data_IF_571305879326
#
_entry.id   IF_571305879326
#
_cell.length_a   1.000
_cell.length_b   1.000
_cell.length_c   1.000
_cell.angle_alpha   90.00
_cell.angle_beta   90.00
_cell.angle_gamma   90.00
#
_symmetry.space_group_name_H-M   'P 1'
#
loop_
_entity.id
_entity.type
_entity.pdbx_description
1 polymer ?
#
# COMPACT_ATOMS: atom_id res chain seq x y z
N UNK A 1 20.80 2.06 -4.24
CA UNK A 1 20.43 0.91 -3.54
C UNK A 1 19.42 1.63 -2.44
N UNK A 2 17.85 1.09 -2.22
CA UNK A 2 16.64 1.62 -1.85
C UNK A 2 17.24 1.01 0.09
N UNK A 3 16.94 2.21 1.32
CA UNK A 3 17.27 1.90 2.23
C UNK A 3 16.64 1.25 3.07
N UNK A 4 15.53 0.44 2.44
CA UNK A 4 14.45 -0.57 3.28
C UNK A 4 15.52 -2.32 3.11
N UNK A 5 15.51 -1.94 1.65
CA UNK A 5 16.38 -3.59 1.52
C UNK A 5 17.85 -3.69 2.00
N UNK A 6 18.62 -2.60 2.88
CA UNK A 6 20.07 -2.94 3.84
C UNK A 6 19.13 -2.54 4.73
N UNK A 7 18.16 -2.97 5.62
CA UNK A 7 17.76 -3.03 7.02
C UNK A 7 17.72 -4.32 7.80
N UNK A 8 17.62 -4.78 8.67
CA UNK A 8 17.93 -6.23 9.24
C UNK A 8 16.57 -6.15 9.22
N UNK A 9 15.77 -7.64 9.38
CA UNK A 9 14.36 -7.78 9.11
C UNK A 9 14.20 -7.48 10.75
N UNK A 10 14.88 -7.22 11.59
CA UNK A 10 14.46 -6.84 13.27
C UNK A 10 13.79 -5.19 13.02
N UNK A 11 14.75 -4.45 12.17
CA UNK A 11 14.35 -3.15 12.32
C UNK A 11 13.01 -2.59 11.47
N UNK A 12 12.46 -3.37 10.35
CA UNK A 12 11.61 -3.63 9.49
C UNK A 12 10.78 -3.93 10.24
N UNK A 13 10.51 -4.72 11.08
CA UNK A 13 9.41 -5.22 12.06
C UNK A 13 8.87 -3.85 12.82
N UNK A 14 10.22 -3.55 13.41
CA UNK A 14 10.06 -2.26 14.43
C UNK A 14 9.16 -0.82 13.76
N UNK A 15 9.69 -0.53 12.19
CA UNK A 15 9.47 0.25 11.49
C UNK A 15 7.36 0.51 11.27
N UNK A 16 7.26 -0.96 11.08
CA UNK A 16 5.95 -1.43 10.88
C UNK A 16 5.22 -1.57 11.77
N UNK A 17 5.68 -1.81 13.04
CA UNK A 17 5.34 -2.07 14.18
C UNK A 17 4.69 -0.52 15.15
N UNK A 18 5.35 0.84 14.42
CA UNK A 18 5.39 1.74 15.19
C UNK A 18 4.69 3.08 13.92
N UNK A 19 5.18 2.80 12.88
CA UNK A 19 4.23 3.63 12.06
C UNK A 19 3.65 3.03 11.02
N UNK A 20 4.19 1.43 10.70
CA UNK A 20 3.43 0.89 9.77
C UNK A 20 2.95 1.12 8.23
N UNK A 21 3.99 1.93 8.00
CA UNK A 21 4.36 2.92 6.90
C UNK A 21 5.79 2.87 6.12
N UNK A 22 5.95 2.64 5.17
CA UNK A 22 7.13 3.01 3.77
C UNK A 22 6.80 3.10 2.43
N UNK A 23 7.54 4.13 2.37
CA UNK A 23 7.09 4.94 0.73
C UNK A 23 8.82 5.33 0.39
N UNK A 24 8.68 5.02 -1.19
CA UNK A 24 9.50 5.43 -1.44
C UNK A 24 9.20 6.26 -3.07
N UNK A 25 10.09 7.06 -3.65
CA UNK A 25 9.60 7.55 -4.79
C UNK A 25 10.55 6.13 -6.11
N UNK A 26 9.78 6.12 -7.01
CA UNK A 26 10.34 5.42 -8.05
C UNK A 26 9.88 5.70 -9.27
N UNK A 27 10.62 6.61 -10.17
CA UNK A 27 10.15 6.72 -11.47
C UNK A 27 9.79 5.91 -12.80
N UNK A 28 10.17 4.69 -12.37
CA UNK A 28 10.07 4.02 -13.31
C UNK A 28 8.87 3.08 -12.92
N UNK A 29 8.77 3.05 -11.77
CA UNK A 29 7.66 2.49 -11.32
C UNK A 29 6.24 3.77 -11.96
N UNK A 30 6.21 4.78 -11.54
CA UNK A 30 5.33 5.37 -11.80
C UNK A 30 4.90 5.79 -13.55
N UNK A 31 6.48 5.72 -14.36
CA UNK A 31 6.04 5.44 -15.74
C UNK A 31 5.25 4.42 -16.42
N UNK A 32 6.15 3.18 -15.58
CA UNK A 32 5.05 1.84 -15.71
C UNK A 32 3.52 1.86 -15.57
N UNK A 33 2.96 2.55 -14.35
CA UNK A 33 1.50 2.65 -14.01
C UNK A 33 1.08 3.73 -14.85
N UNK A 34 1.90 4.73 -15.30
CA UNK A 34 0.65 5.39 -16.40
C UNK A 34 0.80 4.75 -17.66
N UNK A 35 2.03 4.06 -17.92
CA UNK A 35 1.54 2.65 -19.59
C UNK A 35 0.07 2.27 -19.22
N UNK A 36 -0.06 1.54 -17.63
CA UNK A 36 -1.25 0.91 -17.61
C UNK A 36 -2.37 1.56 -17.81
N UNK A 37 -2.05 3.05 -16.94
CA UNK A 37 -3.29 3.78 -17.01
C UNK A 37 -4.24 4.05 -18.21
N UNK A 38 -3.15 4.44 -19.37
CA UNK A 38 -3.40 4.09 -20.26
C UNK A 38 -4.17 3.19 -21.49
N UNK A 39 -3.23 1.92 -20.99
CA UNK A 39 -4.36 0.71 -21.47
C UNK A 39 -5.49 0.46 -20.75
N UNK A 40 -5.91 1.33 -19.54
CA UNK A 40 -7.09 1.22 -19.13
C UNK A 40 -7.00 0.13 -18.08
N UNK A 41 -5.87 -0.07 -17.26
CA UNK A 41 -5.22 -0.96 -16.07
C UNK A 41 -5.84 -2.62 -16.25
N UNK A 42 -5.55 -3.27 -17.49
CA UNK A 42 -5.84 -4.61 -17.83
C UNK A 42 -5.33 -5.48 -17.09
N UNK A 43 -5.78 -5.19 -15.32
CA UNK A 43 -5.13 -6.37 -14.45
C UNK A 43 -5.32 -7.59 -14.35
N UNK A 44 -6.19 -7.65 -14.83
CA UNK A 44 -7.19 -9.46 -15.69
C UNK A 44 -5.87 -9.90 -16.88
N UNK A 45 -5.35 -9.09 -17.44
CA UNK A 45 -4.56 -9.92 -18.42
C UNK A 45 -3.36 -10.52 -18.16
N UNK A 46 -2.76 -11.13 -18.96
CA UNK A 46 -1.33 -11.79 -18.90
C UNK A 46 -0.32 -10.18 -18.68
N UNK A 47 -0.47 -9.20 -19.26
CA UNK A 47 0.18 -8.10 -18.93
C UNK A 47 -0.17 -7.43 -17.92
N UNK A 48 -1.14 -7.26 -17.11
CA UNK A 48 -1.42 -6.99 -16.08
C UNK A 48 -0.49 -8.03 -14.90
N UNK A 49 -0.80 -9.42 -15.17
CA UNK A 49 0.20 -10.24 -14.60
C UNK A 49 0.99 -10.46 -14.38
N UNK A 50 1.70 -9.87 -15.54
CA UNK A 50 3.31 -9.83 -15.82
C UNK A 50 3.65 -8.54 -15.08
N UNK A 51 2.68 -7.36 -14.95
CA UNK A 51 3.11 -6.08 -14.52
C UNK A 51 3.10 -6.26 -12.53
N UNK A 52 2.29 -7.19 -12.65
CA UNK A 52 2.26 -7.34 -10.95
C UNK A 52 3.39 -8.14 -10.67
N UNK A 53 3.72 -9.33 -11.12
CA UNK A 53 5.09 -10.07 -10.76
C UNK A 53 5.66 -8.96 -11.09
N UNK A 54 6.30 -8.19 -11.48
CA UNK A 54 7.87 -7.52 -12.22
C UNK A 54 7.80 -6.35 -11.24
N UNK A 55 6.69 -5.70 -10.55
CA UNK A 55 6.44 -4.74 -9.52
C UNK A 55 6.37 -4.69 -8.36
N UNK A 56 5.52 -5.78 -7.86
CA UNK A 56 5.28 -6.47 -6.84
C UNK A 56 5.96 -7.64 -6.76
N UNK A 57 5.91 -8.91 -6.89
CA UNK A 57 6.05 -10.38 -6.34
C UNK A 57 7.57 -10.66 -6.53
N UNK A 58 8.49 -9.33 -7.46
CA UNK A 58 10.14 -9.74 -7.72
C UNK A 58 10.78 -8.76 -7.13
N UNK A 59 9.73 -7.52 -6.91
CA UNK A 59 10.07 -5.89 -6.46
C UNK A 59 11.10 -6.45 -5.22
N UNK A 60 12.26 -6.32 -4.66
CA UNK A 60 13.05 -6.49 -3.54
C UNK A 60 13.18 -5.68 -2.68
N UNK A 61 12.01 -4.50 -2.60
CA UNK A 61 11.91 -4.23 -1.27
C UNK A 61 10.37 -4.78 -1.19
N UNK A 62 9.75 -4.93 -1.78
CA UNK A 62 8.48 -5.26 -1.12
C UNK A 62 8.81 -7.23 -0.47
N UNK A 63 9.35 -7.73 -1.27
CA UNK A 63 9.96 -9.18 -0.78
C UNK A 63 10.31 -9.19 0.85
N UNK A 64 11.46 -8.18 0.79
CA UNK A 64 12.40 -8.05 2.04
C UNK A 64 11.41 -7.20 3.27
N UNK A 65 10.22 -6.34 2.76
CA UNK A 65 9.25 -6.32 3.73
C UNK A 65 8.35 -7.81 4.03
N UNK A 66 7.77 -8.36 3.13
CA UNK A 66 7.04 -9.02 2.99
C UNK A 66 7.75 -10.55 4.07
N UNK A 67 8.80 -10.78 3.78
CA UNK A 67 9.76 -11.49 4.17
C UNK A 67 10.09 -11.10 6.08
N UNK A 68 10.10 -10.15 6.15
CA UNK A 68 10.28 -9.41 7.25
C UNK A 68 9.38 -9.55 8.54
N UNK A 69 7.91 -9.05 7.97
CA UNK A 69 6.79 -9.13 8.65
C UNK A 69 6.09 -10.99 8.72
N UNK A 70 6.20 -11.41 7.79
CA UNK A 70 5.54 -12.49 7.79
C UNK A 70 6.42 -14.12 7.24
N UNK A 71 6.20 -14.79 8.06
CA UNK A 71 7.03 -16.33 7.68
C UNK A 71 6.72 -16.88 6.54
N UNK A 72 5.63 -16.20 5.91
CA UNK A 72 4.54 -17.18 4.82
C UNK A 72 3.79 -15.91 4.33
N UNK A 73 4.16 -15.70 3.16
CA UNK A 73 2.93 -14.52 2.21
C UNK A 73 2.67 -14.86 1.10
N UNK A 74 1.54 -14.38 0.85
CA UNK A 74 1.13 -14.72 -0.33
C UNK A 74 -0.03 -13.28 -1.44
N UNK A 75 -0.09 -13.19 -2.20
CA UNK A 75 -1.11 -12.56 -2.96
C UNK A 75 -2.40 -12.30 -2.35
N UNK A 76 -3.10 -11.43 -2.31
CA UNK A 76 -4.57 -11.81 -1.51
C UNK A 76 -5.40 -11.06 -2.59
N UNK A 77 -5.04 -9.84 -2.80
CA UNK A 77 -6.39 -9.24 -3.54
C UNK A 77 -4.85 -8.34 -4.71
N UNK A 78 -5.32 -8.26 -6.02
CA UNK A 78 -4.89 -7.57 -7.00
C UNK A 78 -5.75 -6.23 -7.52
N UNK A 79 -6.04 -5.50 -7.07
CA UNK A 79 -7.43 -4.06 -8.01
C UNK A 79 -6.31 -2.87 -8.03
N UNK A 80 -7.17 -2.10 -8.81
CA UNK A 80 -7.15 -0.75 -9.23
C UNK A 80 -7.91 -0.10 -8.38
N UNK A 81 -7.47 0.82 -7.22
CA UNK A 81 -8.49 1.16 -6.42
C UNK A 81 -8.00 3.15 -7.21
N UNK A 82 -9.20 3.98 -7.02
CA UNK A 82 -9.45 5.67 -7.12
C UNK A 82 -9.61 6.21 -5.84
N UNK A 83 -8.94 7.16 -5.65
CA UNK A 83 -9.27 7.56 -4.52
C UNK A 83 -10.34 8.98 -4.46
N UNK A 84 -11.20 9.41 -3.43
CA UNK A 84 -12.00 10.71 -3.85
C UNK A 84 -11.44 11.87 -2.52
N UNK A 85 -11.20 12.42 -3.74
CA UNK A 85 -10.93 14.01 -1.94
C UNK A 85 -11.80 13.72 -0.84
N UNK A 86 -11.23 14.35 0.22
CA UNK A 86 -11.99 13.87 1.15
C UNK A 86 -12.75 13.09 2.25
N UNK A 87 -12.29 12.04 1.15
CA UNK A 87 -13.11 10.33 2.14
C UNK A 87 -11.76 9.66 2.83
N UNK A 88 -12.26 9.04 3.81
CA UNK A 88 -11.23 8.04 4.37
C UNK A 88 -11.24 6.49 4.08
N UNK A 89 -10.24 5.86 3.88
CA UNK A 89 -10.44 4.65 3.50
C UNK A 89 -9.62 3.77 4.09
N UNK A 90 -10.55 2.75 3.97
CA UNK A 90 -8.85 1.51 4.51
C UNK A 90 -9.26 0.34 3.60
N UNK A 91 -8.12 -0.67 3.94
CA UNK A 91 -8.00 -1.82 3.07
C UNK A 91 -8.62 -3.08 3.93
N UNK A 92 -8.50 -2.60 5.11
CA UNK A 92 -8.88 -3.90 6.12
C UNK A 92 -9.73 -2.93 7.66
N UNK A 93 -10.77 -3.83 8.13
CA UNK A 93 -11.37 -3.20 9.10
C UNK A 93 -10.61 -3.54 10.44
N UNK A 94 -9.64 -4.56 10.79
CA UNK A 94 -8.65 -4.59 12.18
C UNK A 94 -9.58 -5.71 13.01
N UNK A 95 -11.22 -5.82 12.50
CA UNK A 95 -11.77 -6.83 13.44
C UNK A 95 -11.41 -8.43 13.38
N UNK A 96 -10.76 -8.73 12.42
CA UNK A 96 -9.92 -10.17 12.32
C UNK A 96 -9.34 -10.10 12.67
N UNK A 97 -8.23 -10.46 13.92
CA UNK A 97 -6.98 -10.35 14.38
C UNK A 97 -6.23 -10.79 13.85
N UNK A 98 -6.53 -12.38 13.62
CA UNK A 98 -5.91 -13.02 12.71
C UNK A 98 -5.19 -12.94 11.69
N UNK A 99 -6.16 -12.41 10.58
CA UNK A 99 -6.28 -11.50 9.56
C UNK A 99 -5.12 -10.15 9.35
N UNK A 100 -4.04 -11.07 8.74
CA UNK A 100 -2.71 -9.69 8.49
C UNK A 100 -2.63 -9.64 7.58
N UNK A 101 -2.09 -8.69 6.83
CA UNK A 101 -1.98 -8.05 5.23
C UNK A 101 -0.94 -6.51 5.74
N UNK A 102 -0.03 -6.73 4.57
CA UNK A 102 0.26 -5.13 3.81
C UNK A 102 -0.51 -4.96 2.62
N UNK A 103 -1.23 -3.94 2.35
CA UNK A 103 -1.43 -2.91 1.17
C UNK A 103 -0.14 -2.93 0.48
N UNK A 104 0.62 -2.77 -0.80
CA UNK A 104 1.23 -2.58 -1.42
C UNK A 104 0.39 -1.41 -2.98
N UNK A 105 0.82 -0.30 -2.52
CA UNK A 105 0.34 0.60 -3.62
C UNK A 105 1.31 1.14 -4.94
N UNK A 106 1.23 0.95 -5.82
CA UNK A 106 1.70 1.17 -7.12
C UNK A 106 1.22 2.75 -7.44
N UNK A 107 2.19 3.69 -7.35
CA UNK A 107 1.31 5.04 -8.12
C UNK A 107 2.11 5.86 -8.98
N UNK A 108 1.38 6.03 -10.14
CA UNK A 108 1.26 6.87 -10.70
C UNK A 108 2.21 8.63 -10.17
N UNK A 109 2.86 9.31 -11.39
CA UNK A 109 3.02 10.61 -10.94
C UNK A 109 2.36 11.79 -10.67
N UNK A 110 2.50 12.68 -9.60
CA UNK A 110 1.78 13.40 -8.43
C UNK A 110 0.45 13.16 -7.91
N UNK A 111 0.99 11.79 -6.95
CA UNK A 111 0.18 11.77 -5.99
C UNK A 111 0.61 11.96 -4.75
N UNK A 112 -0.24 12.75 -4.45
CA UNK A 112 -0.47 13.11 -2.54
C UNK A 112 -1.33 12.25 -1.52
N UNK A 113 -0.53 12.00 -1.06
CA UNK A 113 -1.98 11.02 0.09
C UNK A 113 -1.80 11.26 1.62
N UNK A 114 -2.58 11.10 2.77
CA UNK A 114 -2.06 11.27 3.94
C UNK A 114 -2.71 9.84 4.51
N UNK A 115 -1.71 8.69 5.18
CA UNK A 115 -1.62 7.95 6.01
C UNK A 115 -1.63 8.40 7.30
N UNK A 116 -2.52 7.03 7.85
CA UNK A 116 -2.45 7.69 9.53
C UNK A 116 -1.81 6.35 10.55
N UNK A 117 -0.77 6.62 10.93
CA UNK A 117 0.09 6.11 11.34
C UNK A 117 -0.47 5.52 12.99
N UNK A 118 -0.12 3.90 13.08
CA UNK A 118 -1.09 3.17 13.83
C UNK A 118 -2.58 2.89 13.72
N UNK A 119 -3.14 3.32 12.98
CA UNK A 119 -4.30 2.86 12.15
C UNK A 119 -4.57 1.45 11.95
N UNK A 120 -3.77 0.83 11.45
CA UNK A 120 -3.47 -1.05 11.89
C UNK A 120 -3.71 -1.43 13.24
N UNK A 121 -3.73 -0.53 14.33
CA UNK A 121 -3.95 -1.09 15.60
C UNK A 121 -5.59 -0.69 16.16
N UNK A 122 -6.29 0.24 15.32
CA UNK A 122 -7.70 -0.02 15.39
C UNK A 122 -8.66 -0.83 14.61
N UNK A 123 -9.36 -1.57 15.41
CA UNK A 123 -10.72 -1.74 15.21
C UNK A 123 -11.81 -1.15 14.38
N UNK A 124 -11.45 -1.04 13.23
CA UNK A 124 -12.75 -0.01 12.60
C UNK A 124 -13.65 -0.67 11.66
N UNK A 125 -14.72 -0.15 12.19
CA UNK A 125 -15.67 -0.30 11.03
C UNK A 125 -15.89 0.46 9.99
N UNK A 126 -16.84 0.35 8.83
CA UNK A 126 -16.49 1.09 7.99
C UNK A 126 -17.85 0.31 6.85
N UNK A 127 -17.85 0.73 5.52
CA UNK A 127 -18.72 0.21 4.26
C UNK A 127 -18.12 0.21 3.28
N UNK A 128 -18.28 -0.55 2.80
CA UNK A 128 -18.08 -1.00 1.20
C UNK A 128 -18.71 0.55 -0.06
N UNK A 129 -17.38 0.88 -0.30
CA UNK A 129 -17.36 1.97 -1.38
C UNK A 129 -17.16 1.76 -2.81
N UNK A 130 -17.70 1.99 -3.40
CA UNK A 130 -18.25 1.79 -4.43
C UNK A 130 -16.21 2.03 -5.23
N UNK A 131 -15.33 2.05 -4.89
CA UNK A 131 -14.27 2.14 -5.25
C UNK A 131 -13.27 0.32 -4.20
N UNK A 132 -14.33 -0.23 -4.22
CA UNK A 132 -13.84 -1.30 -3.38
C UNK A 132 -13.07 -1.15 -2.06
N UNK A 133 -13.33 0.01 -1.46
CA UNK A 133 -12.30 0.14 -0.02
C UNK A 133 -13.41 0.37 0.62
N UNK A 134 -13.10 -0.15 2.03
CA UNK A 134 -13.55 0.30 3.33
C UNK A 134 -13.62 2.09 3.58
N UNK A 135 -14.66 2.68 3.45
CA UNK A 135 -15.06 4.22 3.54
C UNK A 135 -15.29 3.95 5.27
N UNK A 136 -14.62 5.05 6.06
CA UNK A 136 -15.05 5.12 7.89
C UNK A 136 -14.96 5.99 7.90
N UNK A 137 -15.89 6.47 9.05
CA UNK A 137 -16.32 7.87 9.62
C UNK A 137 -15.32 8.61 9.86
N UNK A 138 -15.52 9.94 9.83
CA UNK A 138 -14.26 11.03 9.84
C UNK A 138 -14.32 10.90 11.40
N UNK A 139 -13.31 11.23 12.02
CA UNK A 139 -13.14 11.31 13.67
C UNK A 139 -12.58 9.99 14.39
N UNK A 140 -12.54 8.79 13.63
CA UNK A 140 -12.38 7.46 14.12
C UNK A 140 -10.46 7.08 14.01
N UNK A 141 -9.86 8.00 13.29
CA UNK A 141 -8.49 8.31 13.04
C UNK A 141 -7.63 9.15 13.82
N UNK A 142 -8.60 10.26 14.55
CA UNK A 142 -8.14 12.03 15.53
C UNK A 142 -7.26 11.28 16.07
N UNK A 143 -7.00 10.28 16.58
CA UNK A 143 -5.65 10.14 17.53
C UNK A 143 -4.73 9.66 16.91
N UNK A 144 -4.65 8.73 15.17
CA UNK A 144 -3.54 8.34 14.77
C UNK A 144 -2.60 9.82 14.23
N UNK A 145 -1.85 9.41 14.21
CA UNK A 145 -0.42 10.83 13.25
C UNK A 145 -0.16 10.49 12.35
N UNK A 146 -0.41 11.93 11.38
CA UNK A 146 -0.43 11.75 10.04
C UNK A 146 0.73 11.66 9.35
N UNK A 147 0.94 11.08 8.63
CA UNK A 147 1.97 10.91 7.45
C UNK A 147 1.61 11.12 6.02
N UNK A 148 2.63 12.38 5.75
CA UNK A 148 2.27 12.59 4.20
C UNK A 148 3.28 11.90 3.65
N UNK A 149 2.87 11.41 2.37
CA UNK A 149 2.81 10.74 1.55
C UNK A 149 2.92 11.61 0.12
N UNK A 150 4.15 11.98 -0.65
CA UNK A 150 4.23 12.37 -1.46
C UNK A 150 5.00 11.73 -2.81
N UNK A 151 5.01 11.20 -3.82
CA UNK A 151 5.36 10.62 -4.88
C UNK A 151 5.15 11.37 -6.38
N UNK A 152 5.86 12.27 -6.36
CA UNK A 152 5.94 13.40 -7.30
C UNK A 152 5.95 12.56 -8.74
N UNK A 153 6.92 11.82 -8.59
CA UNK A 153 7.39 10.60 -10.00
C UNK A 153 6.92 9.82 -9.87
N UNK A 154 5.67 9.50 -9.23
CA UNK A 154 5.21 8.01 -8.64
C UNK A 154 6.39 6.94 -7.74
N UNK A 155 5.67 5.95 -7.56
CA UNK A 155 6.71 4.87 -6.90
C UNK A 155 5.57 3.57 -6.03
N UNK A 156 6.18 3.58 -5.04
CA UNK A 156 5.79 2.52 -4.16
C UNK A 156 5.50 3.04 -2.61
N UNK A 157 4.33 2.78 -1.92
CA UNK A 157 4.05 2.16 -0.36
C UNK A 157 3.65 1.16 -0.07
N UNK A 158 4.06 0.70 1.18
CA UNK A 158 3.78 -0.27 2.23
C UNK A 158 3.19 0.11 3.03
N UNK A 159 1.42 0.03 3.29
CA UNK A 159 0.88 -0.32 4.71
C UNK A 159 0.15 -1.09 4.98
#
# INVERSE_FOLDING_TARGET
>A
MDPITSLPAADVRTLFAEDAVYSTEDPVIGERVQEMQRNGFPIESIEGLDFCEQNVLDDRRVRHVLEALFPRSGLGIYEVYRTEPNHLYAFMTGLNPELKGVAVGLCSPDLHMVLKAGSNLLPVGGWWASNGLLEMPHGILNNCKPIDVVLEKGGLYDH
#
